data_IF_044384064119
#
_entry.id   IF_044384064119
#
_cell.length_a   1.000
_cell.length_b   1.000
_cell.length_c   1.000
_cell.angle_alpha   90.00
_cell.angle_beta   90.00
_cell.angle_gamma   90.00
#
_symmetry.space_group_name_H-M   'P 1'
#
loop_
_entity.id
_entity.type
_entity.pdbx_description
1 polymer ?
#
# COMPACT_ATOMS: atom_id res chain seq x y z
N UNK A 1 -26.03 -42.27 57.45
CA UNK A 1 -26.73 -40.89 57.10
C UNK A 1 -25.63 -40.33 56.35
N UNK A 2 -26.51 -40.07 54.83
CA UNK A 2 -25.82 -39.05 53.83
C UNK A 2 -25.72 -37.79 54.22
N UNK A 3 -24.19 -37.27 54.07
CA UNK A 3 -23.98 -35.89 53.60
C UNK A 3 -23.25 -35.63 52.53
N UNK A 4 -23.42 -35.36 51.31
CA UNK A 4 -22.87 -35.17 49.87
C UNK A 4 -22.34 -33.77 50.81
N UNK A 5 -20.83 -33.31 50.19
CA UNK A 5 -20.24 -32.24 50.28
C UNK A 5 -19.50 -31.97 48.87
N UNK A 6 -20.31 -31.73 47.64
CA UNK A 6 -19.54 -31.81 45.77
C UNK A 6 -18.67 -30.10 46.42
N UNK A 7 -17.44 -29.98 46.54
CA UNK A 7 -16.42 -28.80 46.29
C UNK A 7 -15.52 -29.18 44.72
N UNK A 8 -16.42 -28.32 44.08
CA UNK A 8 -16.51 -27.09 43.59
C UNK A 8 -14.98 -26.83 42.88
N UNK A 9 -14.72 -27.89 41.52
CA UNK A 9 -14.33 -27.13 40.84
C UNK A 9 -14.10 -25.68 39.92
N UNK A 10 -13.86 -24.53 39.94
CA UNK A 10 -13.54 -23.46 39.48
C UNK A 10 -11.94 -23.34 39.62
N UNK A 11 -11.10 -24.08 38.30
CA UNK A 11 -10.75 -23.18 37.09
C UNK A 11 -10.82 -22.42 36.75
N UNK A 12 -10.72 -21.10 37.18
CA UNK A 12 -11.28 -20.04 36.40
C UNK A 12 -9.50 -19.80 35.17
N UNK A 13 -10.15 -20.14 33.79
CA UNK A 13 -9.73 -20.11 33.05
C UNK A 13 -10.03 -18.43 32.30
N UNK A 14 -8.94 -17.54 32.97
CA UNK A 14 -8.88 -16.32 32.39
C UNK A 14 -8.46 -15.92 30.54
N UNK A 15 -9.21 -16.07 29.89
CA UNK A 15 -9.32 -15.75 28.55
C UNK A 15 -8.94 -14.21 28.42
N UNK A 16 -7.75 -13.88 28.19
CA UNK A 16 -7.48 -13.06 27.77
C UNK A 16 -7.76 -12.13 26.37
N UNK A 17 -8.67 -11.92 25.72
CA UNK A 17 -9.47 -11.67 24.40
C UNK A 17 -8.64 -10.15 24.50
N UNK A 18 -7.31 -10.32 23.54
CA UNK A 18 -6.73 -9.29 23.07
C UNK A 18 -8.27 -8.52 22.10
N UNK A 19 -8.29 -7.58 22.94
CA UNK A 19 -8.99 -6.39 22.21
C UNK A 19 -8.15 -5.76 21.06
N UNK A 20 -8.40 -6.29 19.66
CA UNK A 20 -7.77 -5.72 18.66
C UNK A 20 -8.38 -3.78 18.31
N UNK A 21 -8.05 -3.33 18.74
CA UNK A 21 -7.95 -1.83 18.88
C UNK A 21 -8.37 -1.91 17.25
N UNK A 22 -9.52 -1.47 16.38
CA UNK A 22 -9.28 -0.93 15.37
C UNK A 22 -8.46 0.52 15.33
N UNK A 23 -7.54 0.54 15.06
CA UNK A 23 -6.38 1.40 14.59
C UNK A 23 -7.12 1.91 13.34
N UNK A 24 -7.33 2.91 12.68
CA UNK A 24 -8.01 3.78 11.93
C UNK A 24 -6.41 4.40 11.36
N UNK A 25 -6.15 3.71 10.08
CA UNK A 25 -4.98 4.64 9.78
C UNK A 25 -5.57 6.19 9.13
N UNK A 26 -4.73 7.31 9.46
CA UNK A 26 -5.00 8.18 9.38
C UNK A 26 -4.52 8.47 7.83
N UNK A 27 -5.22 9.54 7.18
CA UNK A 27 -4.32 10.29 5.96
C UNK A 27 -2.82 10.26 6.59
N UNK A 28 -1.49 9.68 5.54
CA UNK A 28 -0.48 10.72 6.50
C UNK A 28 -0.16 12.03 5.95
N UNK A 29 0.04 12.53 6.50
CA UNK A 29 1.02 14.07 6.32
C UNK A 29 1.70 14.41 4.83
N UNK A 30 2.73 12.71 4.90
CA UNK A 30 3.68 12.85 3.85
C UNK A 30 3.28 10.91 3.45
N UNK A 31 3.65 10.95 1.75
CA UNK A 31 3.47 10.06 2.04
C UNK A 31 5.22 9.48 1.41
N UNK A 32 5.54 8.24 1.72
CA UNK A 32 7.00 7.36 1.05
C UNK A 32 6.86 6.30 0.92
N UNK A 33 7.64 5.79 0.46
CA UNK A 33 8.05 4.32 0.22
C UNK A 33 7.50 2.94 1.33
N UNK A 34 7.75 3.54 2.59
CA UNK A 34 7.15 2.48 3.53
C UNK A 34 5.67 2.40 4.19
N UNK A 35 5.17 3.62 3.56
CA UNK A 35 3.51 4.05 4.72
C UNK A 35 3.04 4.12 3.43
N UNK A 36 3.15 4.27 2.25
CA UNK A 36 2.13 4.49 1.43
C UNK A 36 1.46 3.39 1.08
N UNK A 37 1.78 1.45 1.08
CA UNK A 37 0.90 1.10 0.66
C UNK A 37 -0.48 0.28 1.99
N UNK A 38 0.38 0.99 3.10
CA UNK A 38 -0.69 0.59 4.46
C UNK A 38 -1.41 2.03 5.12
N UNK A 39 -1.18 2.96 4.97
CA UNK A 39 -1.90 4.21 5.31
C UNK A 39 -3.54 4.19 4.38
N UNK A 40 -4.72 5.03 4.98
CA UNK A 40 -5.56 5.14 4.34
C UNK A 40 -5.16 6.63 3.13
N UNK A 41 -5.50 6.52 2.48
CA UNK A 41 -4.84 7.65 1.05
C UNK A 41 -6.42 8.34 0.90
N UNK A 42 -5.50 9.22 0.91
CA UNK A 42 -6.44 10.45 0.27
C UNK A 42 -6.42 10.31 -1.01
N UNK A 43 -7.78 11.35 -1.13
CA UNK A 43 -8.74 11.25 -2.15
C UNK A 43 -8.39 12.10 -3.45
N UNK A 44 -8.43 11.25 -4.74
CA UNK A 44 -7.91 12.17 -5.99
C UNK A 44 -9.04 13.45 -6.11
N UNK A 45 -9.16 14.42 -5.91
CA UNK A 45 -9.85 15.41 -6.77
C UNK A 45 -10.12 15.76 -8.18
N UNK A 46 -8.50 16.25 -8.68
CA UNK A 46 -8.65 16.41 -9.86
C UNK A 46 -7.25 15.59 -10.41
N UNK A 47 -7.36 15.27 -12.07
CA UNK A 47 -6.36 14.72 -12.95
C UNK A 47 -6.73 15.01 -14.08
N UNK A 48 -5.27 15.30 -14.77
CA UNK A 48 -4.97 15.60 -16.25
C UNK A 48 -4.49 14.34 -16.57
N UNK A 49 -4.56 13.89 -17.74
CA UNK A 49 -3.69 13.26 -18.78
C UNK A 49 -3.18 13.85 -20.02
N UNK A 50 -2.02 14.06 -20.59
CA UNK A 50 -1.06 14.64 -21.47
C UNK A 50 -1.16 13.79 -22.71
N UNK A 51 -0.78 14.33 -23.55
CA UNK A 51 -0.86 13.22 -24.96
C UNK A 51 -0.09 12.35 -24.84
N UNK A 52 1.28 12.23 -24.07
CA UNK A 52 2.05 10.91 -24.17
C UNK A 52 1.43 9.88 -23.16
N UNK A 53 0.64 9.92 -22.82
CA UNK A 53 -0.62 9.53 -21.89
C UNK A 53 -0.51 9.52 -20.42
N UNK A 54 0.80 10.17 -19.58
CA UNK A 54 1.42 10.61 -18.25
C UNK A 54 0.38 11.32 -17.44
N UNK A 55 0.07 11.36 -16.40
CA UNK A 55 -0.70 11.94 -15.50
C UNK A 55 -0.31 12.44 -14.62
N UNK A 56 -0.62 13.48 -14.44
CA UNK A 56 -1.35 14.69 -13.09
C UNK A 56 -2.12 14.93 -12.15
N UNK A 57 -2.05 15.01 -10.83
CA UNK A 57 -3.40 15.42 -10.29
C UNK A 57 -3.24 15.83 -8.98
N UNK A 58 -4.32 16.30 -8.19
CA UNK A 58 -4.18 16.43 -6.91
C UNK A 58 -5.42 15.93 -5.72
N UNK A 59 -4.72 16.04 -5.01
CA UNK A 59 -5.44 15.43 -3.93
C UNK A 59 -6.48 16.32 -3.19
N UNK A 60 -7.37 15.83 -2.11
CA UNK A 60 -8.28 16.47 -1.78
C UNK A 60 -7.52 17.29 -0.11
N UNK A 61 -6.59 16.82 0.49
CA UNK A 61 -5.53 17.48 1.23
C UNK A 61 -4.26 18.66 0.55
N UNK A 62 -4.65 18.01 -1.25
CA UNK A 62 -3.76 19.50 -1.81
C UNK A 62 -2.12 18.62 -2.26
N UNK A 63 -2.14 17.44 -1.45
CA UNK A 63 -1.15 16.61 -2.10
C UNK A 63 -0.85 16.11 -4.04
N UNK A 64 0.21 16.58 -4.86
CA UNK A 64 0.49 16.66 -5.93
C UNK A 64 1.07 14.94 -6.05
N UNK A 65 -0.07 14.29 -6.78
CA UNK A 65 0.84 13.05 -7.65
C UNK A 65 0.55 12.84 -9.14
N UNK A 66 1.86 12.18 -9.72
CA UNK A 66 2.18 11.99 -11.25
C UNK A 66 2.08 10.72 -11.66
N UNK A 67 1.90 9.90 -13.16
CA UNK A 67 2.30 9.07 -13.39
C UNK A 67 2.53 9.33 -14.68
N UNK A 68 4.11 8.82 -15.01
CA UNK A 68 4.50 9.01 -16.18
C UNK A 68 4.89 7.36 -16.48
N UNK A 69 4.86 7.53 -18.02
CA UNK A 69 5.86 6.38 -18.83
C UNK A 69 7.47 6.38 -19.09
N UNK A 70 7.85 5.23 -18.49
CA UNK A 70 9.05 5.16 -18.60
C UNK A 70 9.56 4.72 -19.57
N UNK A 71 10.40 5.50 -20.44
CA UNK A 71 10.53 5.04 -21.34
C UNK A 71 11.93 3.94 -21.88
N UNK A 72 11.89 2.94 -22.34
CA UNK A 72 12.93 2.03 -22.65
C UNK A 72 12.63 1.34 -23.97
N UNK A 73 14.31 0.72 -24.59
CA UNK A 73 14.07 0.13 -25.59
C UNK A 73 13.46 -1.12 -25.70
N UNK A 74 12.53 -1.78 -24.72
CA UNK A 74 12.41 -3.15 -24.60
C UNK A 74 11.03 -3.18 -25.00
N UNK A 75 10.26 -1.93 -25.47
CA UNK A 75 8.47 -2.22 -25.94
C UNK A 75 7.73 -2.25 -24.52
N UNK A 76 8.55 -2.49 -23.29
CA UNK A 76 7.62 -2.95 -21.87
C UNK A 76 6.64 -1.43 -21.84
N UNK A 77 5.50 -1.63 -21.18
CA UNK A 77 4.65 -0.65 -20.61
C UNK A 77 5.08 -0.53 -19.24
N UNK A 78 6.13 0.36 -18.49
CA UNK A 78 6.30 0.24 -17.28
C UNK A 78 5.77 2.17 -17.31
N UNK A 79 5.16 2.65 -15.91
CA UNK A 79 5.04 3.65 -15.48
C UNK A 79 5.49 3.61 -14.21
N UNK A 80 6.02 4.78 -13.87
CA UNK A 80 5.96 5.39 -12.75
C UNK A 80 4.99 6.23 -11.82
N UNK A 81 4.84 5.82 -11.10
CA UNK A 81 3.95 6.63 -10.12
C UNK A 81 4.48 6.98 -8.57
N UNK A 82 4.24 8.41 -8.27
CA UNK A 82 5.12 9.19 -7.07
C UNK A 82 3.87 10.18 -6.60
N UNK A 83 3.72 10.54 -4.95
CA UNK A 83 3.42 11.37 -4.55
C UNK A 83 4.38 11.63 -3.63
N UNK A 84 4.40 12.88 -3.43
CA UNK A 84 5.23 13.25 -1.68
C UNK A 84 6.48 12.34 -2.34
N UNK A 85 7.10 11.34 -1.81
CA UNK A 85 8.28 11.16 -1.41
C UNK A 85 8.27 9.51 -1.68
N UNK A 86 6.82 9.02 -1.66
CA UNK A 86 6.47 7.62 -2.63
C UNK A 86 6.61 7.43 -4.04
N UNK A 87 7.62 7.03 -4.12
CA UNK A 87 7.33 6.57 -5.52
C UNK A 87 7.54 4.64 -5.92
N UNK A 88 6.71 4.40 -7.03
CA UNK A 88 6.67 3.15 -7.54
C UNK A 88 6.28 2.69 -9.00
N UNK A 89 6.72 1.47 -9.71
CA UNK A 89 6.38 1.36 -10.41
C UNK A 89 5.02 0.47 -11.03
N UNK A 90 4.11 0.69 -11.94
CA UNK A 90 3.04 -0.05 -12.28
C UNK A 90 3.31 -1.01 -14.05
N UNK A 91 3.56 -1.98 -13.86
CA UNK A 91 3.17 -2.59 -15.30
C UNK A 91 2.19 -3.32 -15.53
N UNK A 92 1.81 -4.03 -16.54
CA UNK A 92 0.77 -4.99 -17.08
C UNK A 92 0.86 -6.30 -16.02
N UNK A 93 1.98 -6.69 -15.18
CA UNK A 93 2.13 -7.51 -14.60
C UNK A 93 1.84 -7.19 -12.85
N UNK A 94 1.74 -5.96 -12.66
CA UNK A 94 1.44 -5.26 -11.67
C UNK A 94 2.32 -4.68 -11.01
N UNK A 95 2.78 -4.25 -9.44
CA UNK A 95 3.83 -2.99 -9.37
C UNK A 95 4.95 -3.55 -8.44
N UNK A 96 5.46 -2.98 -8.77
CA UNK A 96 7.07 -3.07 -8.64
C UNK A 96 7.62 -1.93 -7.44
N UNK A 97 7.86 -2.22 -6.45
CA UNK A 97 8.85 -1.67 -5.59
C UNK A 97 10.16 -1.47 -5.44
N UNK A 98 10.54 -0.07 -6.27
CA UNK A 98 12.19 -0.54 -6.13
C UNK A 98 13.06 1.19 -5.77
N UNK A 99 14.41 1.23 -6.03
CA UNK A 99 14.29 2.74 -5.71
C UNK A 99 14.91 2.92 -7.28
N UNK A 100 15.16 2.17 -8.14
CA UNK A 100 15.09 2.84 -9.78
C UNK A 100 14.43 2.19 -11.05
N UNK A 101 14.68 2.80 -12.31
CA UNK A 101 13.99 2.24 -13.23
C UNK A 101 14.36 1.27 -13.79
N UNK A 102 15.82 1.27 -14.17
CA UNK A 102 16.97 -0.35 -14.05
C UNK A 102 16.46 -1.46 -13.33
N UNK A 103 16.28 -1.18 -11.92
CA UNK A 103 16.01 -2.35 -11.29
C UNK A 103 14.66 -2.45 -11.31
N UNK A 104 13.49 -1.61 -12.28
CA UNK A 104 12.28 -2.06 -12.00
C UNK A 104 12.17 -2.55 -13.04
N UNK A 105 12.89 -2.44 -14.48
CA UNK A 105 13.06 -3.03 -15.74
C UNK A 105 13.56 -3.85 -15.41
N UNK A 106 14.51 -4.90 -14.70
CA UNK A 106 14.95 -6.05 -14.21
C UNK A 106 14.31 -6.64 -13.92
N UNK A 107 13.57 -6.12 -12.95
CA UNK A 107 12.45 -7.10 -11.49
C UNK A 107 11.45 -7.60 -13.10
N UNK A 108 10.85 -6.47 -14.18
CA UNK A 108 9.97 -7.00 -15.09
C UNK A 108 10.33 -8.44 -15.56
N UNK A 109 11.58 -8.06 -16.02
CA UNK A 109 12.60 -9.28 -16.97
C UNK A 109 12.09 -10.35 -16.66
N UNK A 110 12.87 -10.31 -15.22
CA UNK A 110 12.99 -11.57 -14.34
C UNK A 110 11.43 -12.47 -13.97
N UNK A 111 10.34 -11.89 -13.94
CA UNK A 111 8.97 -12.64 -14.20
C UNK A 111 8.32 -12.93 -15.61
N UNK A 112 9.22 -12.58 -16.73
CA UNK A 112 9.33 -12.84 -18.34
C UNK A 112 9.60 -14.21 -18.71
N UNK A 113 10.81 -14.94 -18.22
CA UNK A 113 11.24 -16.31 -18.00
C UNK A 113 10.85 -17.12 -17.38
#
# INVERSE_FOLDING_TARGET
MRRSLVLGMVLVCFFLEAVALPVFAAIPTLYTNENFLTSEHDVPVSFSQDADGNFTGLTATGKIFSQHLITNSLDIRLQRFSIDEAFFYISDRGTILTNSDTVALSIYLSRTT
#
